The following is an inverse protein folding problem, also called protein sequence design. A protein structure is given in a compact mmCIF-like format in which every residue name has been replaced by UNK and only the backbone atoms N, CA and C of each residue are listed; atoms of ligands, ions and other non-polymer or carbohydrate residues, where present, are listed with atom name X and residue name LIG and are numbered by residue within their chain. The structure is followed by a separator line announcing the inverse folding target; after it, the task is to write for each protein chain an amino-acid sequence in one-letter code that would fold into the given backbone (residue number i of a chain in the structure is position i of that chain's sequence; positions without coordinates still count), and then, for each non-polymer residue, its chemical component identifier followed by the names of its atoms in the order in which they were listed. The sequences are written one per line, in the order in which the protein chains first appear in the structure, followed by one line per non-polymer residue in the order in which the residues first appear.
data_IF_302820117064
#
_entry.id   IF_302820117064
#
_cell.length_a   1.000
_cell.length_b   1.000
_cell.length_c   1.000
_cell.angle_alpha   90.00
_cell.angle_beta   90.00
_cell.angle_gamma   90.00
#
_symmetry.space_group_name_H-M   'P 1'
#
loop_
_entity.id
_entity.type
_entity.pdbx_description
1 polymer ?
#
# COMPACT_ATOMS: atom_id res chain seq x y z
N UNK A 1 -14.01 -13.97 26.51
CA UNK A 1 -12.62 -13.48 26.01
C UNK A 1 -11.35 -14.24 26.15
N UNK A 2 -11.09 -15.37 26.36
CA UNK A 2 -9.88 -16.37 26.50
C UNK A 2 -9.77 -16.89 25.26
N UNK A 3 -10.69 -16.98 23.91
CA UNK A 3 -10.06 -17.30 22.87
C UNK A 3 -9.13 -16.20 22.01
N UNK A 4 -8.49 -15.11 21.99
CA UNK A 4 -8.42 -14.61 21.80
C UNK A 4 -6.82 -14.43 21.79
N UNK A 5 -6.35 -14.33 23.38
CA UNK A 5 -5.09 -14.61 23.59
C UNK A 5 -4.47 -16.00 23.28
N UNK A 6 -5.09 -17.16 23.47
CA UNK A 6 -4.63 -18.23 22.92
C UNK A 6 -4.16 -18.30 21.49
N UNK A 7 -4.95 -17.56 20.77
CA UNK A 7 -4.35 -17.71 19.48
C UNK A 7 -3.41 -16.68 18.76
N UNK A 8 -3.05 -16.06 19.88
CA UNK A 8 -1.63 -14.97 19.77
C UNK A 8 -0.49 -15.75 20.66
N UNK A 9 -0.44 -16.78 21.52
CA UNK A 9 0.54 -17.74 21.58
C UNK A 9 0.33 -18.74 20.62
N UNK A 10 -0.47 -19.08 19.89
CA UNK A 10 0.06 -20.00 19.13
C UNK A 10 1.36 -19.33 18.10
N UNK A 11 0.83 -18.35 17.47
CA UNK A 11 1.75 -17.88 16.48
C UNK A 11 3.34 -17.30 17.09
N UNK A 12 3.44 -16.65 18.61
CA UNK A 12 4.75 -16.96 19.21
C UNK A 12 5.22 -18.26 18.72
N UNK A 13 4.46 -19.65 19.37
CA UNK A 13 5.02 -20.96 19.27
C UNK A 13 6.04 -21.45 17.74
N UNK A 14 5.52 -20.71 17.11
CA UNK A 14 5.92 -21.20 15.50
C UNK A 14 6.86 -19.83 14.96
N UNK A 15 7.47 -19.37 15.66
CA UNK A 15 8.26 -18.22 15.62
C UNK A 15 9.72 -18.62 15.48
N UNK A 16 10.17 -19.51 15.99
CA UNK A 16 11.20 -20.64 15.64
C UNK A 16 11.37 -21.21 13.91
N UNK A 17 9.84 -21.83 13.45
CA UNK A 17 9.72 -22.50 12.48
C UNK A 17 9.64 -21.25 11.51
N UNK A 18 9.17 -20.06 11.49
CA UNK A 18 9.21 -18.76 10.66
C UNK A 18 10.39 -18.33 10.28
N UNK A 19 11.46 -18.25 11.55
CA UNK A 19 12.92 -17.64 10.98
C UNK A 19 13.40 -19.31 10.18
N UNK A 20 13.16 -20.73 10.79
CA UNK A 20 13.42 -20.97 9.90
C UNK A 20 13.14 -21.71 8.12
N UNK A 21 12.18 -21.01 7.92
CA UNK A 21 11.10 -21.01 6.92
C UNK A 21 11.61 -19.79 6.03
N UNK A 22 11.95 -18.51 6.62
CA UNK A 22 12.62 -17.54 6.29
C UNK A 22 14.10 -17.95 5.46
N UNK A 23 14.69 -19.23 5.77
CA UNK A 23 16.22 -19.11 5.28
C UNK A 23 16.13 -20.74 4.88
N UNK A 24 14.80 -21.08 4.74
CA UNK A 24 14.89 -22.40 3.90
C UNK A 24 15.25 -22.78 2.34
N UNK A 25 16.44 -23.23 1.55
CA UNK A 25 17.38 -22.56 0.31
C UNK A 25 16.74 -23.11 -1.14
N UNK A 26 15.88 -23.76 -0.55
CA UNK A 26 15.53 -24.66 -1.96
C UNK A 26 14.82 -24.60 -3.36
N UNK A 27 14.98 -22.97 -3.62
CA UNK A 27 14.64 -22.23 -5.05
C UNK A 27 15.23 -21.00 -5.51
N UNK A 28 16.74 -21.09 -5.14
CA UNK A 28 17.73 -19.88 -5.23
C UNK A 28 17.50 -19.19 -6.09
N UNK A 29 17.16 -19.76 -7.60
CA UNK A 29 17.51 -19.18 -9.13
C UNK A 29 16.36 -18.33 -9.40
N UNK A 30 15.30 -18.72 -9.49
CA UNK A 30 13.68 -18.35 -9.70
C UNK A 30 13.20 -17.27 -8.71
N UNK A 31 14.09 -17.01 -7.63
CA UNK A 31 13.97 -16.28 -6.59
C UNK A 31 14.20 -15.04 -7.22
N UNK A 32 15.67 -14.80 -7.36
CA UNK A 32 16.61 -13.97 -7.87
C UNK A 32 16.03 -12.76 -8.75
N UNK A 33 15.57 -13.94 -10.33
CA UNK A 33 14.96 -13.24 -10.91
C UNK A 33 13.59 -12.61 -10.35
N UNK A 34 12.53 -13.25 -9.76
CA UNK A 34 11.57 -12.24 -9.19
C UNK A 34 11.55 -11.35 -8.46
N UNK A 35 13.02 -11.13 -7.37
CA UNK A 35 12.91 -10.10 -6.37
C UNK A 35 13.81 -9.26 -7.64
N UNK A 36 14.52 -9.57 -8.51
CA UNK A 36 15.19 -8.48 -9.50
C UNK A 36 13.87 -7.56 -10.14
N UNK A 37 12.84 -8.35 -10.45
CA UNK A 37 11.69 -7.03 -11.28
C UNK A 37 10.91 -6.31 -9.78
N UNK A 38 10.89 -7.14 -8.74
CA UNK A 38 9.95 -6.14 -7.57
C UNK A 38 11.30 -4.93 -7.55
N UNK A 39 12.63 -5.07 -6.99
CA UNK A 39 13.11 -4.24 -7.42
C UNK A 39 13.02 -2.84 -8.05
N UNK A 40 13.18 -3.49 -9.34
CA UNK A 40 12.04 -2.95 -10.53
C UNK A 40 11.31 -1.80 -10.55
N UNK A 41 10.54 -2.59 -10.04
CA UNK A 41 9.32 -1.28 -9.59
C UNK A 41 9.46 -0.17 -7.81
N UNK A 42 10.29 -0.73 -6.94
CA UNK A 42 10.87 -0.11 -6.10
C UNK A 42 11.30 0.88 -6.33
N UNK A 43 12.18 1.04 -8.13
CA UNK A 43 13.11 1.99 -8.76
C UNK A 43 12.37 2.92 -9.16
N UNK A 44 10.87 1.85 -9.97
CA UNK A 44 10.10 2.90 -10.62
C UNK A 44 9.39 3.87 -9.21
N UNK A 45 8.54 3.13 -8.71
CA UNK A 45 7.90 4.31 -7.41
C UNK A 45 8.98 5.00 -7.02
N UNK A 46 10.05 4.74 -6.64
CA UNK A 46 11.29 6.21 -6.52
C UNK A 46 10.85 7.17 -7.22
N UNK A 47 11.25 7.08 -8.45
CA UNK A 47 11.41 7.70 -9.83
C UNK A 47 9.69 9.03 -9.30
N UNK A 48 8.69 8.10 -9.09
CA UNK A 48 7.91 9.22 -8.75
C UNK A 48 7.66 10.22 -7.82
N UNK A 49 8.14 9.60 -6.81
CA UNK A 49 8.43 10.84 -6.10
C UNK A 49 9.41 11.90 -6.02
N UNK A 50 10.39 11.80 -7.82
CA UNK A 50 11.00 12.93 -7.56
C UNK A 50 10.26 13.65 -9.05
N UNK A 51 9.36 13.43 -9.28
CA UNK A 51 8.71 14.33 -10.28
C UNK A 51 7.52 15.38 -9.69
N UNK A 52 7.73 16.81 -10.31
CA UNK A 52 6.97 17.49 -10.11
C UNK A 52 5.79 17.82 -9.94
N UNK A 53 5.33 17.27 -11.45
CA UNK A 53 3.77 17.34 -12.08
C UNK A 53 3.21 15.65 -11.19
N UNK A 54 1.91 16.09 -10.96
CA UNK A 54 1.08 14.96 -10.27
C UNK A 54 0.96 13.99 -11.42
N UNK A 55 0.57 14.40 -12.71
CA UNK A 55 0.25 13.67 -13.55
C UNK A 55 1.69 12.60 -14.17
N UNK A 56 2.32 13.36 -14.02
CA UNK A 56 4.01 11.68 -13.64
C UNK A 56 3.89 11.19 -12.76
N UNK A 57 3.64 11.73 -11.40
CA UNK A 57 3.65 10.72 -10.51
C UNK A 57 2.88 9.56 -10.31
N UNK A 58 1.41 10.11 -10.85
CA UNK A 58 0.76 8.74 -11.03
C UNK A 58 0.28 8.39 -12.02
N UNK A 59 1.51 8.32 -13.21
CA UNK A 59 1.78 7.56 -14.40
C UNK A 59 2.83 6.53 -13.90
N UNK A 60 4.10 7.07 -13.36
CA UNK A 60 5.20 6.28 -12.29
C UNK A 60 4.39 5.16 -11.49
N UNK A 61 3.45 5.48 -10.69
CA UNK A 61 2.96 4.61 -10.13
C UNK A 61 1.80 3.53 -10.58
N UNK A 62 1.43 3.97 -11.41
CA UNK A 62 0.68 2.96 -12.41
C UNK A 62 1.66 1.80 -12.97
N UNK A 63 3.05 2.67 -13.32
CA UNK A 63 4.28 1.54 -13.96
C UNK A 63 4.48 0.76 -13.07
N UNK A 64 4.74 1.28 -11.56
CA UNK A 64 5.17 0.51 -10.83
C UNK A 64 4.24 -0.68 -9.91
N UNK A 65 2.84 -0.41 -9.89
CA UNK A 65 1.63 -1.51 -9.72
C UNK A 65 2.00 -2.23 -10.80
N UNK A 66 2.19 -2.04 -11.95
CA UNK A 66 2.11 -3.01 -13.35
C UNK A 66 3.42 -4.01 -12.76
N UNK A 67 4.36 -3.58 -12.12
CA UNK A 67 5.55 -4.35 -12.42
C UNK A 67 5.08 -5.04 -11.44
N UNK A 68 4.84 -4.56 -9.77
CA UNK A 68 4.80 -5.35 -8.44
C UNK A 68 3.62 -6.14 -8.57
N UNK A 69 2.52 -5.90 -9.43
CA UNK A 69 1.26 -6.82 -10.17
C UNK A 69 1.74 -8.45 -10.34
N UNK A 70 2.82 -8.12 -11.39
CA UNK A 70 3.90 -9.18 -12.26
C UNK A 70 4.48 -9.96 -11.31
N UNK A 71 4.63 -9.13 -10.35
CA UNK A 71 5.70 -9.74 -9.20
C UNK A 71 4.95 -10.47 -8.38
N UNK A 72 4.11 -10.14 -7.80
CA UNK A 72 3.46 -10.81 -6.79
C UNK A 72 2.36 -12.06 -7.84
N UNK A 73 2.41 -11.86 -8.82
CA UNK A 73 1.77 -12.70 -9.54
C UNK A 73 2.93 -14.18 -9.89
N UNK A 74 4.00 -14.17 -10.48
CA UNK A 74 5.04 -14.82 -10.17
C UNK A 74 5.41 -15.11 -8.33
N UNK A 75 5.17 -14.58 -7.77
CA UNK A 75 5.64 -14.96 -6.12
C UNK A 75 4.12 -16.54 -5.90
N UNK A 76 3.25 -16.56 -6.90
CA UNK A 76 1.78 -16.92 -6.64
C UNK A 76 0.97 -16.23 -5.19
N UNK A 77 1.14 -14.98 -5.07
CA UNK A 77 0.54 -13.81 -4.28
C UNK A 77 -0.37 -13.66 -4.77
N UNK A 78 -1.29 -14.22 -4.60
CA UNK A 78 -2.99 -14.38 -5.86
C UNK A 78 -3.40 -12.46 -5.09
N UNK A 79 -3.79 -12.03 -3.42
CA UNK A 79 -4.12 -11.59 -3.52
C UNK A 79 -3.68 -10.30 -3.69
N UNK A 80 -1.67 -10.19 -3.13
CA UNK A 80 -1.26 -8.90 -3.68
C UNK A 80 -1.07 -8.89 -5.06
N UNK A 81 -1.29 -9.63 -6.10
CA UNK A 81 -1.50 -9.55 -7.50
C UNK A 81 -2.40 -8.68 -7.73
N UNK A 82 -3.62 -9.08 -7.55
CA UNK A 82 -5.08 -8.09 -8.10
C UNK A 82 -4.80 -7.49 -7.44
N UNK A 83 -4.87 -7.17 -5.94
CA UNK A 83 -4.81 -5.41 -5.45
C UNK A 83 -3.89 -4.58 -5.95
N UNK A 84 -2.57 -5.10 -6.41
CA UNK A 84 -1.61 -4.33 -7.31
C UNK A 84 -1.95 -3.98 -8.60
N UNK A 85 -2.50 -5.07 -9.33
CA UNK A 85 -3.49 -4.81 -10.55
C UNK A 85 -4.77 -3.80 -10.61
N UNK A 86 -5.49 -4.22 -9.24
CA UNK A 86 -6.48 -2.68 -9.08
C UNK A 86 -6.11 -1.37 -8.94
N UNK A 87 -5.22 -1.35 -8.36
CA UNK A 87 -4.54 -0.52 -7.67
C UNK A 87 -4.27 0.53 -9.11
N UNK A 88 -3.84 0.24 -9.98
CA UNK A 88 -3.81 0.73 -11.37
C UNK A 88 -4.80 1.49 -11.62
N UNK A 89 -6.22 0.76 -11.76
CA UNK A 89 -7.54 1.50 -11.84
C UNK A 89 -8.24 2.34 -10.95
N UNK A 90 -7.52 2.32 -9.62
CA UNK A 90 -8.12 3.27 -8.48
C UNK A 90 -7.12 4.68 -9.25
N UNK A 91 -5.35 4.37 -9.38
CA UNK A 91 -4.88 5.61 -10.12
C UNK A 91 -5.59 6.41 -11.22
N UNK A 92 -5.88 5.61 -12.24
CA UNK A 92 -6.54 5.64 -13.22
C UNK A 92 -7.74 6.95 -12.94
N UNK A 93 -9.00 6.48 -12.49
CA UNK A 93 -9.71 6.67 -11.73
C UNK A 93 -9.48 7.83 -10.76
N UNK A 94 -8.89 8.42 -10.60
CA UNK A 94 -8.06 9.29 -9.51
C UNK A 94 -7.70 10.50 -10.58
N UNK A 95 -7.05 10.17 -11.93
CA UNK A 95 -6.85 11.44 -12.88
C UNK A 95 -7.96 11.87 -13.39
N UNK A 96 -8.80 10.68 -13.35
CA UNK A 96 -9.95 11.50 -14.35
C UNK A 96 -11.31 11.62 -13.99
N UNK A 97 -11.45 11.15 -12.05
CA UNK A 97 -12.28 12.30 -11.27
C UNK A 97 -11.77 13.78 -10.97
N UNK A 98 -10.61 14.51 -11.25
CA UNK A 98 -10.02 15.48 -11.51
C UNK A 98 -10.31 15.95 -12.44
N UNK A 99 -10.18 15.57 -13.47
CA UNK A 99 -10.01 15.90 -14.87
C UNK A 99 -11.81 16.26 -14.89
N UNK A 100 -12.58 15.38 -14.43
CA UNK A 100 -14.45 15.62 -14.68
C UNK A 100 -14.75 15.83 -13.52
N UNK A 101 -14.37 16.50 -11.94
CA UNK A 101 -14.56 16.64 -11.14
C UNK A 101 -14.94 16.06 -10.64
N UNK A 102 -15.78 14.45 -10.49
CA UNK A 102 -16.81 13.74 -10.02
C UNK A 102 -16.54 13.91 -8.87
N UNK A 103 -18.14 13.44 -7.83
CA UNK A 103 -17.73 13.35 -6.24
C UNK A 103 -17.29 12.57 -5.93
N UNK A 104 -16.16 12.67 -4.85
CA UNK A 104 -14.97 11.76 -4.17
C UNK A 104 -15.53 10.57 -3.71
N UNK A 105 -16.73 10.69 -3.04
CA UNK A 105 -17.53 9.42 -2.36
C UNK A 105 -18.05 8.71 -3.12
N UNK A 106 -19.04 9.20 -4.23
CA UNK A 106 -19.80 8.57 -5.35
C UNK A 106 -18.48 7.24 -5.92
N UNK A 107 -17.01 8.17 -6.07
CA UNK A 107 -16.45 7.29 -7.08
C UNK A 107 -15.65 6.53 -5.65
N UNK A 108 -15.04 6.69 -4.57
CA UNK A 108 -14.96 5.44 -3.48
C UNK A 108 -15.62 4.45 -3.24
N UNK A 109 -17.14 4.53 -2.82
CA UNK A 109 -17.75 3.51 -2.29
C UNK A 109 -17.19 2.25 -3.71
N UNK A 110 -17.91 2.28 -5.06
CA UNK A 110 -17.22 1.01 -6.06
C UNK A 110 -16.25 0.81 -5.71
N UNK A 111 -15.02 1.76 -5.46
CA UNK A 111 -13.90 0.71 -5.26
C UNK A 111 -14.02 0.47 -4.05
N UNK A 112 -14.65 0.67 -3.27
CA UNK A 112 -14.46 0.08 -1.59
C UNK A 112 -15.15 -1.65 -1.99
N UNK A 113 -16.23 -1.40 -2.80
CA UNK A 113 -17.31 -2.39 -3.06
C UNK A 113 -16.27 -3.66 -3.63
N UNK A 114 -15.62 -3.51 -4.89
CA UNK A 114 -14.53 -4.27 -5.45
C UNK A 114 -13.25 -4.22 -4.83
N UNK A 115 -12.80 -3.81 -3.60
CA UNK A 115 -11.78 -4.45 -3.02
C UNK A 115 -12.40 -5.28 -1.82
N UNK A 116 -13.83 -5.40 -1.64
CA UNK A 116 -14.44 -6.56 -0.95
C UNK A 116 -14.55 -7.80 -1.46
N UNK A 117 -15.16 -7.29 -2.57
CA UNK A 117 -15.23 -8.22 -3.83
C UNK A 117 -13.83 -9.62 -3.73
N UNK A 118 -12.63 -9.11 -4.47
CA UNK A 118 -11.83 -9.33 -4.47
C UNK A 118 -11.09 -10.17 -2.80
N UNK A 119 -11.81 -9.26 -1.51
CA UNK A 119 -11.26 -10.05 -0.40
C UNK A 119 -11.89 -11.80 -0.38
N UNK A 120 -13.45 -12.30 -0.89
CA UNK A 120 -13.87 -12.76 -1.04
C UNK A 120 -12.94 -13.77 -1.94
N UNK A 121 -13.17 -13.10 -2.99
CA UNK A 121 -12.59 -14.25 -4.01
C UNK A 121 -11.46 -14.50 -4.19
N UNK A 122 -10.44 -13.83 -3.05
CA UNK A 122 -8.84 -14.07 -2.94
C UNK A 122 -8.67 -14.78 -1.69
N UNK A 123 -9.82 -15.15 -0.95
CA UNK A 123 -9.42 -15.67 0.91
C UNK A 123 -8.87 -16.87 0.35
N UNK A 124 -7.34 -17.13 1.09
CA UNK A 124 -7.06 -18.12 1.31
C UNK A 124 -6.59 -18.38 3.01
N UNK A 125 -6.07 -17.29 3.30
CA UNK A 125 -5.55 -17.30 4.64
C UNK A 125 -5.96 -16.13 5.01
N UNK A 126 -5.70 -15.91 6.72
CA UNK A 126 -6.00 -14.14 7.47
C UNK A 126 -5.20 -13.50 6.53
N UNK A 127 -3.82 -13.20 6.14
CA UNK A 127 -2.91 -13.11 5.84
C UNK A 127 -3.30 -12.36 4.42
N UNK A 128 -3.92 -12.86 3.64
CA UNK A 128 -4.26 -12.29 2.00
C UNK A 128 -5.32 -11.50 2.39
N UNK A 129 -6.28 -11.25 3.34
CA UNK A 129 -6.80 -9.94 3.78
C UNK A 129 -5.85 -8.60 4.00
N UNK A 130 -5.12 -8.44 4.02
CA UNK A 130 -3.76 -7.46 4.65
C UNK A 130 -3.71 -6.40 3.62
N UNK A 131 -3.21 -7.03 2.01
CA UNK A 131 -3.34 -5.97 0.93
C UNK A 131 -4.98 -5.16 0.67
N UNK A 132 -5.86 -6.17 1.19
CA UNK A 132 -7.28 -5.14 0.68
C UNK A 132 -7.30 -4.38 1.79
N UNK A 133 -7.02 -4.83 3.07
CA UNK A 133 -7.16 -4.13 4.48
C UNK A 133 -6.63 -2.49 4.31
N UNK A 134 -5.22 -2.81 3.58
CA UNK A 134 -4.08 -1.46 3.53
C UNK A 134 -4.82 -0.92 2.21
N UNK A 135 -5.32 -1.29 1.05
CA UNK A 135 -6.08 -0.61 -0.25
C UNK A 135 -7.45 -0.08 0.61
N UNK A 136 -8.24 -0.42 1.13
CA UNK A 136 -9.54 0.15 1.59
C UNK A 136 -9.14 1.28 2.80
N UNK A 137 -8.04 1.12 3.87
CA UNK A 137 -7.35 2.64 4.36
C UNK A 137 -6.50 3.20 3.51
N UNK A 138 -6.15 2.94 2.42
CA UNK A 138 -5.45 4.07 1.48
C UNK A 138 -6.64 4.81 0.66
N UNK A 139 -8.22 4.68 0.88
CA UNK A 139 -9.40 5.49 0.23
C UNK A 139 -9.41 6.41 1.25
N UNK A 140 -8.81 6.74 2.39
CA UNK A 140 -9.37 7.42 3.53
C UNK A 140 -9.56 8.96 2.74
N UNK A 141 -8.24 9.19 1.97
CA UNK A 141 -7.98 10.96 1.83
C UNK A 141 -9.52 11.45 0.49
N UNK A 142 -9.87 10.19 0.23
CA UNK A 142 -11.42 10.50 -0.85
C UNK A 142 -12.42 11.25 0.77
N UNK A 143 -12.18 11.18 2.23
CA UNK A 143 -13.72 11.30 3.03
C UNK A 143 -12.85 12.16 3.45
N UNK A 144 -11.53 12.61 3.70
CA UNK A 144 -10.83 12.91 4.85
C UNK A 144 -10.06 14.16 4.11
N UNK A 145 -9.79 15.05 4.86
CA UNK A 145 -8.79 16.38 4.52
C UNK A 145 -8.01 16.97 5.53
N UNK A 146 -8.38 16.05 6.62
CA UNK A 146 -7.04 16.26 8.05
C UNK A 146 -6.04 15.60 7.69
N UNK A 147 -4.49 16.02 6.92
CA UNK A 147 -3.59 15.56 6.96
C UNK A 147 -2.73 14.78 8.04
N UNK A 148 -2.97 14.68 9.13
CA UNK A 148 -2.42 14.16 10.33
C UNK A 148 -3.60 12.42 10.25
N UNK A 149 -4.66 12.78 9.96
CA UNK A 149 -5.36 11.35 9.78
C UNK A 149 -4.92 10.41 8.05
N UNK A 150 -4.72 11.60 7.63
CA UNK A 150 -4.42 10.16 5.97
C UNK A 150 -3.18 10.07 6.41
N UNK A 151 -1.98 10.54 6.70
CA UNK A 151 -0.84 10.11 7.36
C UNK A 151 -0.84 8.90 8.62
N UNK A 152 -1.74 9.07 8.91
CA UNK A 152 -2.11 7.98 9.96
C UNK A 152 -2.55 6.76 9.08
N UNK A 153 -3.31 6.89 8.68
CA UNK A 153 -4.20 5.57 7.44
C UNK A 153 -2.82 5.50 6.52
N UNK A 154 -1.80 6.27 6.42
CA UNK A 154 -0.73 5.70 5.63
C UNK A 154 0.11 4.78 6.25
N UNK A 155 0.04 4.91 7.35
CA UNK A 155 1.21 4.24 8.42
C UNK A 155 0.80 2.76 8.35
N UNK A 156 -0.70 3.06 8.73
CA UNK A 156 -1.65 1.51 9.07
C UNK A 156 -1.71 0.81 7.46
N UNK A 157 -1.97 1.11 6.25
CA UNK A 157 -1.54 0.80 5.07
C UNK A 157 -0.36 0.17 4.41
N UNK A 158 0.82 0.61 4.96
CA UNK A 158 1.96 0.34 4.77
C UNK A 158 2.52 -0.61 6.02
N UNK A 159 2.03 -0.92 7.54
CA UNK A 159 2.19 -2.28 7.88
C UNK A 159 1.39 -2.60 7.62
N UNK A 160 0.60 -3.12 7.11
CA UNK A 160 -0.51 -4.21 6.65
C UNK A 160 0.50 -4.64 5.59
N UNK A 161 0.21 -3.70 4.17
CA UNK A 161 1.25 -4.30 3.26
C UNK A 161 2.81 -5.20 3.91
N UNK A 162 3.61 -4.30 4.93
CA UNK A 162 4.83 -4.95 5.32
C UNK A 162 4.57 -6.31 5.56
N UNK A 163 3.07 -6.89 6.93
CA UNK A 163 3.03 -7.83 7.07
C UNK A 163 2.53 -8.72 6.04
N UNK A 164 2.15 -8.53 4.87
CA UNK A 164 2.21 -9.30 3.89
C UNK A 164 2.90 -9.99 2.73
N UNK A 165 4.00 -8.86 2.85
CA UNK A 165 4.96 -8.92 1.88
C UNK A 165 5.69 -9.74 2.31
N UNK A 166 6.07 -9.64 4.40
CA UNK A 166 6.89 -10.80 4.81
C UNK A 166 6.70 -12.19 4.67
N UNK A 167 5.00 -12.30 4.69
CA UNK A 167 4.79 -13.82 4.85
C UNK A 167 4.63 -14.05 3.46
N UNK A 168 4.71 -13.67 1.93
CA UNK A 168 4.95 -13.74 0.84
C UNK A 168 6.29 -13.60 0.42
N UNK A 169 7.27 -13.26 1.04
CA UNK A 169 8.79 -13.76 1.05
C UNK A 169 8.80 -12.50 0.20
N UNK A 170 8.56 -11.54 -0.36
CA UNK A 170 8.72 -10.00 -1.50
C UNK A 170 10.07 -9.60 -0.47
N UNK A 171 11.14 -9.92 -1.07
CA UNK A 171 12.63 -8.54 0.04
C UNK A 171 12.20 -7.42 -0.87
N UNK A 172 12.07 -6.90 -2.07
CA UNK A 172 11.86 -6.09 -2.35
C UNK A 172 10.60 -5.02 -2.31
N UNK A 173 9.73 -6.10 -1.96
CA UNK A 173 8.51 -5.48 -1.05
C UNK A 173 8.72 -4.96 0.45
N UNK A 174 9.51 -5.95 1.23
CA UNK A 174 9.65 -5.21 2.62
C UNK A 174 10.82 -3.75 2.40
N UNK A 175 11.74 -3.88 1.98
CA UNK A 175 11.74 -2.75 1.35
C UNK A 175 11.45 -1.64 0.93
N UNK A 176 10.80 -1.99 -0.09
CA UNK A 176 9.82 -0.72 -0.35
C UNK A 176 9.01 -0.34 0.79
N UNK A 177 7.82 -0.94 1.85
CA UNK A 177 7.17 -0.70 2.51
C UNK A 177 7.62 -0.06 3.64
N UNK A 178 9.38 -0.79 4.31
CA UNK A 178 9.73 -0.18 5.32
C UNK A 178 10.10 0.94 4.77
N UNK A 179 10.81 1.48 3.80
CA UNK A 179 10.86 2.69 3.18
C UNK A 179 9.82 3.74 3.44
N UNK A 180 8.62 3.62 2.37
CA UNK A 180 7.52 4.50 2.21
C UNK A 180 6.79 4.86 3.75
N UNK A 181 6.99 3.32 4.82
CA UNK A 181 6.24 3.61 6.20
C UNK A 181 7.06 4.59 6.89
N UNK A 182 8.15 4.27 7.37
CA UNK A 182 9.66 5.41 7.58
C UNK A 182 9.15 6.65 7.14
N UNK A 183 9.01 7.10 6.05
CA UNK A 183 9.18 8.53 5.42
C UNK A 183 7.93 9.12 5.74
N UNK A 184 6.79 8.11 5.58
CA UNK A 184 5.08 8.62 6.20
C UNK A 184 5.10 8.79 7.79
N UNK A 185 6.03 8.04 8.54
CA UNK A 185 5.95 7.98 9.95
C UNK A 185 6.90 9.22 10.38
N UNK A 186 8.35 9.67 9.79
CA UNK A 186 8.66 10.78 9.56
C UNK A 186 8.00 12.48 9.40
N UNK A 187 7.33 12.03 8.16
CA UNK A 187 6.32 13.32 7.91
C UNK A 187 5.62 13.65 9.19
N UNK A 188 4.78 13.10 10.24
CA UNK A 188 3.88 12.71 10.46
C UNK A 188 4.07 13.56 12.57
N UNK A 189 5.51 13.06 12.43
CA UNK A 189 6.67 13.65 13.28
C UNK A 189 6.78 15.18 13.19
N UNK A 190 6.93 15.64 11.98
CA UNK A 190 7.31 17.21 11.78
C UNK A 190 6.15 17.88 12.06
N UNK A 191 6.84 18.88 12.66
CA UNK A 191 5.53 20.14 13.22
C UNK A 191 5.32 20.92 12.12
N UNK A 192 3.87 20.99 11.59
CA UNK A 192 3.60 22.25 10.58
C UNK A 192 4.50 23.37 11.41
N UNK A 193 4.93 24.43 10.58
CA UNK A 193 5.42 25.55 10.74
C UNK A 193 4.06 26.37 11.13
N UNK A 194 4.18 26.98 12.43
CA UNK A 194 2.96 27.74 12.61
C UNK A 194 2.42 28.87 11.98
N UNK A 195 3.13 29.08 10.55
CA UNK A 195 2.70 30.30 9.59
C UNK A 195 2.19 29.65 8.55
N UNK A 196 1.85 28.75 8.12
CA UNK A 196 1.01 27.51 7.44
C UNK A 196 -0.79 28.19 7.08
N UNK A 197 -1.34 27.85 8.37
CA UNK A 197 -2.80 27.84 8.18
C UNK A 197 -3.29 29.68 7.88
N UNK A 198 -2.28 30.45 8.73
CA UNK A 198 -2.78 31.83 8.51
C UNK A 198 -2.54 32.34 7.54
N UNK A 199 -1.92 31.49 5.98
CA UNK A 199 -1.39 32.21 4.65
C UNK A 199 -2.94 31.20 4.06
N UNK A 200 -3.35 30.18 4.67
CA UNK A 200 -4.60 29.52 3.83
C UNK A 200 -5.61 29.98 3.81
N UNK A 201 -5.83 30.61 4.97
CA UNK A 201 -7.07 31.46 5.50
C UNK A 201 -6.84 33.11 4.85
N UNK A 202 -5.70 33.44 4.44
CA UNK A 202 -5.91 35.06 4.22
C UNK A 202 -5.89 35.09 2.71
N UNK A 203 -6.09 33.44 2.05
CA UNK A 203 -5.91 33.16 0.68
C UNK A 203 -7.16 32.83 0.16
N UNK A 204 -8.33 32.11 1.00
CA UNK A 204 -9.67 31.85 0.97
C UNK A 204 -10.34 33.20 1.29
N UNK A 205 -9.92 34.03 2.51
CA UNK A 205 -11.01 35.76 2.52
C UNK A 205 -10.24 36.67 1.43
N UNK A 206 -9.18 36.10 0.73
CA UNK A 206 -8.88 36.90 -0.47
C UNK A 206 -10.07 36.81 -2.07
N UNK A 207 -10.72 35.84 -1.99
CA UNK A 207 -11.00 35.61 -3.16
C UNK A 207 -13.04 35.80 -3.14
#
# INVERSE_FOLDING_TARGET
MCGFFWNIASIFRHAPLLVAWLFSWEDRRMNVLYQLIGFGALITMGLSYWQKDKRMILLWQVVANLIFAIHYALLHAQSGAVCSFFQIIVLILFLLQERFRWNKVATAIPIAAVFLLIAVLTYETPVTLLPILASLVALLPFFQSNKRVIQGAGIVSGLSWLVYVIAVRSYSGMVTESVLTVITAASLMKKEPKGGAEQEDARIMGR
#
